data_IF_443031423958
#
_entry.id   IF_443031423958
#
_cell.length_a   1.000
_cell.length_b   1.000
_cell.length_c   1.000
_cell.angle_alpha   90.00
_cell.angle_beta   90.00
_cell.angle_gamma   90.00
#
_symmetry.space_group_name_H-M   'P 1'
#
loop_
_entity.id
_entity.type
_entity.pdbx_description
1 polymer ?
#
# COMPACT_ATOMS: atom_id res chain seq x y z
N UNK A 1 -28.02 -2.14 10.20
CA UNK A 1 -26.75 -1.15 9.13
C UNK A 1 -25.47 -2.58 9.42
N UNK A 2 -24.34 -3.02 10.20
CA UNK A 2 -23.30 -3.92 10.13
C UNK A 2 -24.12 -5.00 9.89
N UNK A 3 -25.45 -5.55 10.38
CA UNK A 3 -25.87 -7.06 9.90
C UNK A 3 -26.07 -7.27 8.37
N UNK A 4 -26.71 -6.22 7.68
CA UNK A 4 -27.09 -6.19 6.47
C UNK A 4 -25.75 -5.85 5.45
N UNK A 5 -24.73 -5.29 5.83
CA UNK A 5 -23.29 -5.01 5.27
C UNK A 5 -22.34 -6.23 5.36
N UNK A 6 -22.75 -7.41 6.87
CA UNK A 6 -21.79 -8.35 6.63
C UNK A 6 -22.41 -9.72 5.90
N UNK A 7 -23.84 -9.86 6.14
CA UNK A 7 -24.78 -11.31 6.00
C UNK A 7 -25.44 -10.59 4.53
N UNK A 8 -25.13 -10.08 3.63
CA UNK A 8 -25.75 -9.63 2.53
C UNK A 8 -24.78 -9.60 1.19
N UNK A 9 -25.30 -9.84 0.34
CA UNK A 9 -24.25 -9.34 -1.20
C UNK A 9 -25.90 -8.99 -1.91
N UNK A 10 -25.61 -9.15 -3.09
CA UNK A 10 -26.32 -9.63 -4.65
C UNK A 10 -26.61 -10.41 -4.51
N UNK A 11 -26.22 -11.46 -4.46
CA UNK A 11 -26.39 -13.48 -4.10
C UNK A 11 -26.55 -13.91 -2.49
N UNK A 12 -27.10 -12.94 -1.80
CA UNK A 12 -27.04 -13.35 -0.96
C UNK A 12 -28.21 -12.61 0.19
N UNK A 13 -29.46 -12.82 0.64
CA UNK A 13 -30.32 -11.87 1.32
C UNK A 13 -30.79 -12.46 2.35
N UNK A 14 -31.12 -11.80 3.21
CA UNK A 14 -31.52 -11.63 4.59
C UNK A 14 -33.55 -11.41 5.25
N UNK A 15 -33.62 -12.51 5.51
CA UNK A 15 -34.92 -12.39 5.98
C UNK A 15 -35.57 -11.31 7.61
N UNK A 16 -36.48 -10.51 7.75
CA UNK A 16 -36.84 -9.99 8.90
C UNK A 16 -36.57 -10.62 10.07
N UNK A 17 -36.98 -11.87 10.07
CA UNK A 17 -36.55 -12.91 11.32
C UNK A 17 -35.12 -13.36 11.52
N UNK A 18 -34.41 -13.37 10.67
CA UNK A 18 -32.92 -13.65 10.61
C UNK A 18 -32.24 -12.49 10.88
N UNK A 19 -32.75 -10.99 10.93
CA UNK A 19 -32.37 -9.75 10.99
C UNK A 19 -32.74 -9.96 12.77
N UNK A 20 -33.84 -10.48 13.43
CA UNK A 20 -34.02 -10.31 14.64
C UNK A 20 -33.57 -11.08 15.65
N UNK A 21 -33.00 -12.16 14.78
CA UNK A 21 -32.62 -13.21 15.69
C UNK A 21 -30.80 -12.98 15.58
N UNK A 22 -30.18 -12.21 14.19
CA UNK A 22 -28.92 -11.57 14.54
C UNK A 22 -28.36 -10.44 15.17
N UNK A 23 -29.54 -9.40 15.81
CA UNK A 23 -29.79 -8.57 16.18
C UNK A 23 -29.94 -9.25 18.08
N UNK A 24 -30.49 -10.67 18.14
CA UNK A 24 -30.70 -11.07 19.53
C UNK A 24 -29.13 -11.42 20.11
N UNK A 25 -28.75 -11.79 19.13
CA UNK A 25 -26.90 -12.37 19.48
C UNK A 25 -25.88 -11.18 19.82
N UNK A 26 -26.66 -9.79 19.98
CA UNK A 26 -26.33 -8.49 20.15
C UNK A 26 -26.73 -8.02 21.36
N UNK A 27 -27.41 -8.58 22.14
CA UNK A 27 -28.58 -8.58 23.18
C UNK A 27 -29.63 -7.29 22.97
N UNK A 28 -29.58 -7.11 21.31
CA UNK A 28 -30.68 -5.68 21.02
C UNK A 28 -31.92 -6.83 20.62
N UNK A 29 -33.33 -6.43 21.29
CA UNK A 29 -34.47 -6.88 21.30
C UNK A 29 -35.14 -5.28 20.40
N UNK A 30 -35.39 -6.17 19.27
CA UNK A 30 -36.10 -5.28 18.07
C UNK A 30 -37.63 -5.73 17.81
N UNK A 31 -38.63 -4.92 17.70
CA UNK A 31 -39.61 -5.35 17.02
C UNK A 31 -39.73 -4.99 15.72
N UNK A 32 -40.55 -6.02 14.85
CA UNK A 32 -40.01 -6.06 13.42
C UNK A 32 -41.12 -4.76 12.97
N UNK A 33 -41.60 -3.99 13.39
CA UNK A 33 -42.40 -2.66 12.92
C UNK A 33 -41.55 -1.53 13.04
N UNK A 34 -40.67 -1.46 14.22
CA UNK A 34 -39.28 -0.79 14.14
C UNK A 34 -38.20 -1.13 13.01
N UNK A 35 -38.09 -2.34 12.94
CA UNK A 35 -36.82 -2.48 11.91
C UNK A 35 -36.97 -2.29 10.42
N UNK A 36 -38.93 -1.81 10.01
CA UNK A 36 -38.83 -1.40 8.74
C UNK A 36 -38.70 -0.34 8.66
N UNK A 37 -38.88 0.06 9.78
CA UNK A 37 -38.68 1.94 10.41
C UNK A 37 -36.93 2.31 9.72
N UNK A 38 -35.97 1.67 10.86
CA UNK A 38 -34.60 1.72 10.71
C UNK A 38 -34.25 1.08 9.40
N UNK A 39 -34.25 0.19 8.26
CA UNK A 39 -34.54 -0.17 7.06
C UNK A 39 -34.67 1.19 5.98
N UNK A 40 -35.72 1.91 6.79
CA UNK A 40 -35.82 2.92 5.57
C UNK A 40 -35.05 4.54 5.45
N UNK A 41 -34.87 4.05 6.88
CA UNK A 41 -34.00 5.06 7.59
C UNK A 41 -32.05 4.65 6.68
N UNK A 42 -31.97 3.65 6.91
CA UNK A 42 -30.82 2.96 6.38
C UNK A 42 -30.67 3.23 4.93
N UNK A 43 -31.69 3.38 3.75
CA UNK A 43 -32.00 4.18 2.51
C UNK A 43 -31.83 5.35 2.54
N UNK A 44 -32.45 5.84 3.06
CA UNK A 44 -32.45 7.40 3.44
C UNK A 44 -30.88 7.90 3.72
N UNK A 45 -30.14 7.50 4.75
CA UNK A 45 -29.01 7.49 4.95
C UNK A 45 -27.95 7.36 3.59
N UNK A 46 -28.28 6.34 2.71
CA UNK A 46 -27.68 6.14 1.27
C UNK A 46 -27.08 4.94 1.21
N UNK A 47 -27.73 3.85 2.06
CA UNK A 47 -27.51 2.57 1.64
C UNK A 47 -28.16 1.88 0.93
N UNK A 48 -28.14 1.41 -0.16
CA UNK A 48 -28.54 0.31 -1.24
C UNK A 48 -29.22 -0.36 -0.67
N UNK A 49 -30.26 -0.43 0.34
CA UNK A 49 -31.53 -1.63 0.46
C UNK A 49 -32.05 -2.05 -0.07
N UNK A 50 -32.11 -3.43 -0.89
CA UNK A 50 -32.92 -3.67 -1.30
C UNK A 50 -33.77 -4.78 -0.99
N UNK A 51 -35.07 -4.47 -0.66
CA UNK A 51 -35.92 -5.35 -0.72
C UNK A 51 -36.84 -6.60 -1.65
N UNK A 52 -36.70 -8.05 -1.88
CA UNK A 52 -37.06 -8.56 -2.95
C UNK A 52 -38.28 -10.04 -1.87
N UNK A 53 -39.25 -10.01 -2.89
CA UNK A 53 -40.26 -10.90 -2.71
C UNK A 53 -40.08 -12.17 -3.49
N UNK A 54 -39.86 -13.37 -3.01
CA UNK A 54 -39.56 -14.54 -3.37
C UNK A 54 -40.39 -15.28 -2.83
N UNK A 55 -41.65 -15.68 -4.06
CA UNK A 55 -42.73 -16.88 -3.14
C UNK A 55 -43.65 -16.11 -2.35
N UNK A 56 -43.56 -16.70 -0.78
CA UNK A 56 -43.94 -16.35 0.40
C UNK A 56 -42.97 -14.94 1.38
N UNK A 57 -41.82 -14.87 0.99
CA UNK A 57 -40.70 -14.65 1.88
C UNK A 57 -40.31 -13.28 1.21
N UNK A 58 -40.03 -12.53 1.94
CA UNK A 58 -39.64 -11.26 2.08
C UNK A 58 -38.03 -11.10 2.36
N UNK A 59 -37.19 -10.81 2.08
CA UNK A 59 -35.60 -10.74 2.41
C UNK A 59 -35.24 -9.27 1.55
N UNK A 60 -33.95 -8.99 2.42
CA UNK A 60 -33.35 -7.86 2.12
C UNK A 60 -31.36 -8.27 1.59
N UNK A 61 -31.17 -7.38 0.47
CA UNK A 61 -29.61 -7.35 0.67
C UNK A 61 -29.29 -5.95 0.53
N UNK A 62 -28.02 -5.91 0.66
CA UNK A 62 -27.08 -4.73 0.20
C UNK A 62 -27.07 -4.76 -1.74
N UNK A 63 -27.58 -3.93 -2.34
CA UNK A 63 -27.23 -3.88 -3.82
C UNK A 63 -26.06 -3.33 -4.30
N UNK A 64 -25.74 -1.91 -3.86
CA UNK A 64 -24.74 -1.40 -4.38
C UNK A 64 -23.44 -1.51 -3.32
N UNK A 65 -22.28 -1.44 -3.35
CA UNK A 65 -21.17 -1.57 -2.24
C UNK A 65 -20.49 -0.11 -2.77
N UNK A 66 -19.82 0.41 -1.77
CA UNK A 66 -18.96 1.23 -1.99
C UNK A 66 -17.64 0.22 -2.98
N UNK A 67 -17.07 -0.45 -3.06
CA UNK A 67 -16.33 -1.37 -3.93
C UNK A 67 -16.56 -2.62 -4.44
N UNK A 68 -16.90 -2.72 -5.72
CA UNK A 68 -17.26 -3.98 -6.39
C UNK A 68 -16.03 -5.08 -5.50
N UNK A 69 -16.61 -6.43 -5.67
CA UNK A 69 -15.78 -7.29 -5.22
C UNK A 69 -14.22 -7.12 -6.35
N UNK A 70 -14.31 -7.24 -7.36
CA UNK A 70 -13.09 -7.08 -8.23
C UNK A 70 -11.92 -5.88 -7.69
N UNK A 71 -12.59 -5.08 -7.24
CA UNK A 71 -11.91 -3.81 -7.29
C UNK A 71 -10.89 -4.24 -5.42
N UNK A 72 -11.85 -4.86 -5.00
CA UNK A 72 -11.18 -5.48 -3.39
C UNK A 72 -10.19 -6.63 -3.82
N UNK A 73 -9.98 -7.21 -4.64
CA UNK A 73 -9.21 -8.67 -5.39
C UNK A 73 -7.87 -7.61 -5.97
N UNK A 74 -8.34 -6.56 -6.34
CA UNK A 74 -7.00 -5.36 -7.03
C UNK A 74 -6.19 -4.90 -5.82
N UNK A 75 -6.92 -4.67 -4.95
CA UNK A 75 -6.66 -4.47 -3.91
C UNK A 75 -5.81 -5.25 -2.60
N UNK A 76 -6.22 -6.11 -2.20
CA UNK A 76 -5.25 -7.39 -1.79
C UNK A 76 -4.28 -7.76 -2.81
N UNK A 77 -4.55 -7.90 -3.92
CA UNK A 77 -3.02 -8.70 -4.36
C UNK A 77 -1.94 -7.37 -4.62
N UNK A 78 -2.67 -6.41 -4.62
CA UNK A 78 -1.74 -4.66 -4.46
C UNK A 78 -0.71 -5.11 -2.96
N UNK A 79 -1.28 -4.84 -2.33
CA UNK A 79 -0.87 -5.39 -0.77
C UNK A 79 0.06 -6.55 -0.41
N UNK A 80 -0.47 -7.78 -1.18
CA UNK A 80 0.09 -8.99 -1.10
C UNK A 80 1.28 -8.79 -1.71
N UNK A 81 1.47 -8.04 -3.01
CA UNK A 81 2.84 -8.08 -3.73
C UNK A 81 3.58 -7.06 -3.29
N UNK A 82 3.65 -6.26 -2.56
CA UNK A 82 4.21 -5.32 -2.03
C UNK A 82 5.32 -5.62 -1.53
N UNK A 83 6.36 -5.41 -1.76
CA UNK A 83 7.67 -5.53 -0.90
C UNK A 83 8.06 -4.94 0.04
N UNK A 84 7.75 -3.96 0.33
CA UNK A 84 8.34 -2.80 1.25
C UNK A 84 7.09 -3.03 2.73
N UNK A 85 5.95 -3.31 2.61
CA UNK A 85 5.19 -4.17 3.55
C UNK A 85 5.23 -5.26 3.68
N UNK A 86 5.56 -5.61 5.57
CA UNK A 86 5.73 -6.87 5.97
C UNK A 86 4.54 -7.78 6.25
N UNK A 87 4.89 -9.08 6.16
CA UNK A 87 3.69 -10.17 5.74
C UNK A 87 2.70 -10.14 7.18
N UNK A 88 3.58 -9.45 8.16
CA UNK A 88 2.50 -9.57 9.13
C UNK A 88 1.48 -8.25 8.78
N UNK A 89 2.31 -6.95 8.46
CA UNK A 89 0.94 -5.72 7.78
C UNK A 89 0.47 -6.21 6.90
N UNK A 90 1.15 -6.98 5.66
CA UNK A 90 0.03 -7.26 4.65
C UNK A 90 -1.45 -7.93 5.21
N UNK A 91 -0.72 -8.82 5.75
CA UNK A 91 -2.29 -9.78 6.59
C UNK A 91 -3.19 -8.87 7.43
N UNK A 92 -2.93 -8.07 8.32
CA UNK A 92 -3.90 -7.05 8.39
C UNK A 92 -4.30 -5.95 8.06
N UNK A 93 -4.22 -5.61 6.93
CA UNK A 93 -4.15 -4.92 5.86
C UNK A 93 -5.64 -5.74 4.89
N UNK A 94 -5.16 -6.54 4.78
CA UNK A 94 -6.57 -7.50 3.91
C UNK A 94 -7.31 -8.00 4.83
N UNK A 95 -7.26 -8.15 6.06
CA UNK A 95 -7.92 -8.63 6.71
C UNK A 95 -8.92 -7.00 7.00
N UNK A 96 -8.20 -6.38 7.10
CA UNK A 96 -9.45 -4.76 6.83
C UNK A 96 -10.36 -4.79 5.51
N UNK A 97 -9.91 -5.01 4.27
CA UNK A 97 -10.31 -4.87 2.93
C UNK A 97 -11.59 -6.33 3.00
N UNK A 98 -11.21 -7.26 3.65
CA UNK A 98 -11.94 -8.00 3.73
C UNK A 98 -13.33 -7.45 4.24
N UNK A 99 -13.36 -6.53 5.37
CA UNK A 99 -14.24 -6.29 6.38
C UNK A 99 -14.75 -5.56 5.47
N UNK A 100 -14.50 -4.87 4.32
CA UNK A 100 -15.71 -3.63 3.44
C UNK A 100 -16.17 -4.97 2.40
N UNK A 101 -16.22 -6.34 2.25
CA UNK A 101 -17.44 -7.14 1.57
C UNK A 101 -18.68 -7.96 2.92
N UNK A 102 -18.90 -8.79 1.82
CA UNK A 102 -19.90 -9.13 2.63
C UNK A 102 -18.86 -10.89 3.45
N UNK A 103 -19.25 -11.40 4.09
CA UNK A 103 -18.44 -12.28 4.73
C UNK A 103 -18.75 -13.68 3.91
N UNK A 104 -19.35 -13.84 2.50
CA UNK A 104 -19.57 -14.98 1.34
C UNK A 104 -18.36 -14.56 0.63
N UNK A 105 -18.16 -12.88 0.61
CA UNK A 105 -17.36 -12.56 -0.41
C UNK A 105 -15.92 -12.57 -0.68
N UNK A 106 -16.28 -12.10 0.87
CA UNK A 106 -14.58 -11.66 2.14
C UNK A 106 -13.92 -13.11 1.94
N UNK A 107 -14.32 -14.12 1.55
CA UNK A 107 -13.79 -16.14 1.75
C UNK A 107 -12.77 -16.05 0.12
N UNK A 108 -13.71 -15.42 -0.72
CA UNK A 108 -13.01 -15.31 -2.51
C UNK A 108 -11.88 -14.74 -2.31
N UNK A 109 -11.59 -13.25 -0.87
CA UNK A 109 -10.62 -12.67 -1.03
C UNK A 109 -9.69 -13.37 -0.56
N UNK A 110 -9.50 -14.28 0.20
CA UNK A 110 -8.55 -15.52 0.74
C UNK A 110 -7.58 -16.08 -0.38
N UNK A 111 -7.06 -15.15 -1.42
CA UNK A 111 -6.68 -15.35 -2.47
C UNK A 111 -5.50 -16.03 -2.15
N UNK A 112 -4.92 -16.87 -2.67
CA UNK A 112 -3.18 -17.56 -2.63
C UNK A 112 -2.21 -16.71 -3.75
N UNK A 113 -2.35 -15.80 -4.03
CA UNK A 113 -1.46 -15.06 -4.46
C UNK A 113 -0.20 -15.36 -4.86
N UNK A 114 0.55 -16.07 -5.31
CA UNK A 114 2.07 -16.53 -4.87
C UNK A 114 2.92 -15.86 -6.03
N UNK A 115 3.65 -14.73 -5.06
CA UNK A 115 4.42 -13.71 -6.13
C UNK A 115 5.75 -14.52 -6.06
N UNK A 116 6.09 -15.22 -6.83
CA UNK A 116 7.38 -15.99 -7.16
C UNK A 116 8.43 -15.07 -7.28
N UNK A 117 9.37 -15.43 -6.28
CA UNK A 117 10.81 -14.62 -6.07
C UNK A 117 10.55 -13.79 -4.74
N UNK A 118 9.64 -12.90 -4.46
CA UNK A 118 9.51 -12.11 -3.63
C UNK A 118 9.70 -12.38 -2.07
N UNK A 119 10.52 -11.95 -1.91
CA UNK A 119 10.79 -12.07 -0.16
C UNK A 119 10.20 -10.79 0.67
N UNK A 120 9.20 -10.75 1.43
CA UNK A 120 8.55 -9.47 2.03
C UNK A 120 10.00 -8.90 2.87
N UNK A 121 10.09 -7.39 3.11
CA UNK A 121 11.11 -6.96 4.39
C UNK A 121 10.41 -7.29 5.57
N UNK A 122 11.41 -7.33 6.39
CA UNK A 122 11.40 -7.91 7.74
C UNK A 122 10.93 -6.22 8.87
N UNK A 123 11.33 -5.03 7.71
CA UNK A 123 11.48 -3.74 8.66
C UNK A 123 10.52 -2.95 8.57
N UNK A 124 9.37 -3.21 9.58
CA UNK A 124 7.98 -2.21 9.38
C UNK A 124 8.11 -1.00 9.68
N UNK A 125 9.71 -0.02 9.78
CA UNK A 125 9.68 0.59 9.65
C UNK A 125 9.48 1.60 8.74
N UNK A 126 9.42 1.03 7.37
CA UNK A 126 9.15 1.52 6.15
C UNK A 126 7.95 2.35 6.06
N UNK A 127 6.65 1.72 6.51
CA UNK A 127 5.77 2.17 5.83
C UNK A 127 5.45 3.35 6.67
N UNK A 128 6.24 3.30 8.58
CA UNK A 128 5.71 4.70 8.92
C UNK A 128 6.79 5.69 8.53
N UNK A 129 7.69 5.42 8.02
CA UNK A 129 8.49 6.47 7.45
C UNK A 129 8.72 7.15 6.47
N UNK A 130 6.97 6.08 5.46
CA UNK A 130 6.57 7.11 4.31
C UNK A 130 5.76 7.99 5.10
N UNK A 131 4.68 7.49 6.15
CA UNK A 131 3.75 8.65 6.39
C UNK A 131 4.79 9.48 7.47
N UNK A 132 5.40 9.84 7.65
CA UNK A 132 6.50 10.29 8.56
C UNK A 132 6.97 11.09 7.00
N UNK A 133 7.28 11.08 6.22
CA UNK A 133 7.46 12.11 5.05
C UNK A 133 6.90 12.49 4.61
N UNK A 134 5.74 12.46 4.39
CA UNK A 134 4.46 12.45 3.92
C UNK A 134 3.31 14.17 4.58
N UNK A 135 3.99 13.63 6.03
CA UNK A 135 3.66 14.56 6.66
C UNK A 135 4.30 15.63 7.35
N UNK A 136 6.02 15.64 7.12
CA UNK A 136 6.65 16.53 6.96
C UNK A 136 6.37 17.51 5.51
N UNK A 137 6.17 16.69 4.46
CA UNK A 137 5.93 17.55 3.01
C UNK A 137 4.52 18.12 3.20
N UNK A 138 3.49 17.94 4.10
CA UNK A 138 2.20 18.65 4.39
C UNK A 138 2.61 20.13 5.22
N UNK A 139 3.45 19.35 5.77
CA UNK A 139 4.01 20.57 6.62
C UNK A 139 4.77 21.24 6.82
N UNK A 140 5.14 21.60 5.94
CA UNK A 140 6.23 22.13 4.93
C UNK A 140 7.38 22.08 5.73
N UNK A 141 7.74 21.00 6.26
CA UNK A 141 8.67 21.07 7.54
C UNK A 141 9.87 20.27 6.41
N UNK A 142 11.79 20.34 6.81
CA UNK A 142 12.50 19.78 7.18
C UNK A 142 12.49 18.99 7.72
N UNK A 143 13.69 17.71 7.54
CA UNK A 143 13.43 16.50 8.25
C UNK A 143 14.92 16.16 8.81
N UNK A 144 14.94 15.42 9.70
CA UNK A 144 16.14 14.87 10.00
C UNK A 144 16.13 13.37 10.11
N UNK A 145 17.20 12.62 10.14
CA UNK A 145 17.29 11.33 9.87
C UNK A 145 18.81 10.85 9.89
N UNK A 146 19.47 9.58 10.50
CA UNK A 146 20.30 8.87 10.37
C UNK A 146 20.17 7.73 8.73
N UNK A 147 21.25 7.51 8.04
CA UNK A 147 21.01 6.89 6.76
C UNK A 147 21.87 5.58 6.58
N UNK A 148 21.72 4.33 6.54
CA UNK A 148 22.77 3.02 6.45
C UNK A 148 22.52 2.60 5.34
N UNK A 149 23.79 1.69 5.33
CA UNK A 149 24.64 1.32 3.84
C UNK A 149 24.31 -0.65 4.89
N UNK A 150 24.86 -1.53 3.77
CA UNK A 150 25.08 -2.95 3.64
C UNK A 150 26.39 -3.17 3.52
N UNK A 151 27.11 -3.46 4.26
CA UNK A 151 28.33 -3.59 4.18
C UNK A 151 28.85 -5.32 3.40
N UNK A 152 29.58 -5.65 3.10
CA UNK A 152 30.08 -6.48 2.55
C UNK A 152 29.54 -7.71 3.21
N UNK A 153 29.93 -8.29 4.14
CA UNK A 153 29.42 -8.87 5.54
C UNK A 153 27.97 -8.66 5.50
N UNK A 154 26.89 -7.89 4.70
CA UNK A 154 25.60 -8.09 5.56
C UNK A 154 25.56 -7.59 6.86
N UNK A 155 26.34 -6.25 7.14
CA UNK A 155 25.57 -5.57 8.42
C UNK A 155 25.50 -4.26 8.08
N UNK A 156 24.59 -4.01 8.93
CA UNK A 156 24.02 -2.54 8.70
C UNK A 156 25.11 -1.85 9.32
N UNK A 157 26.19 -0.83 8.57
CA UNK A 157 26.78 0.46 8.73
C UNK A 157 26.00 2.04 8.36
N UNK A 158 26.23 2.61 9.64
CA UNK A 158 25.56 4.20 9.75
C UNK A 158 26.33 4.90 8.30
N UNK A 159 26.18 5.63 7.97
CA UNK A 159 26.66 6.46 7.32
C UNK A 159 27.37 7.71 7.90
N UNK A 160 28.42 8.03 7.19
CA UNK A 160 28.97 9.56 8.01
C UNK A 160 28.81 9.34 9.45
N UNK A 161 29.41 8.04 9.89
CA UNK A 161 29.65 8.09 11.31
C UNK A 161 28.63 8.10 12.43
N UNK A 162 27.19 7.71 11.93
CA UNK A 162 26.35 8.17 12.20
C UNK A 162 25.28 9.61 12.51
N UNK A 163 25.94 10.63 11.63
CA UNK A 163 25.58 11.87 11.76
C UNK A 163 24.41 12.18 11.30
N UNK A 164 23.46 12.78 11.48
CA UNK A 164 22.14 13.16 10.91
C UNK A 164 22.22 13.99 10.02
N UNK A 165 21.65 13.35 8.54
CA UNK A 165 21.16 14.11 7.68
C UNK A 165 20.19 15.08 7.55
N UNK A 166 20.28 16.33 7.50
CA UNK A 166 18.95 17.61 7.67
C UNK A 166 18.72 17.93 6.13
N UNK A 167 17.07 17.50 5.48
CA UNK A 167 17.00 17.88 4.28
C UNK A 167 15.18 18.14 4.26
N UNK A 168 15.18 19.14 3.49
CA UNK A 168 14.08 19.95 2.55
C UNK A 168 13.23 18.34 1.96
N UNK A 169 12.20 17.75 2.50
CA UNK A 169 11.45 16.42 1.83
C UNK A 169 10.82 16.91 0.50
N UNK A 170 10.81 16.88 -0.38
CA UNK A 170 9.89 17.58 -1.87
C UNK A 170 8.86 16.76 -2.08
N UNK A 171 9.17 15.22 -2.59
CA UNK A 171 8.31 14.35 -3.15
C UNK A 171 9.16 12.96 -2.69
N UNK A 172 8.44 11.87 -3.00
CA UNK A 172 8.43 11.04 -2.72
C UNK A 172 7.91 9.80 -4.32
N UNK A 173 9.11 9.28 -4.49
CA UNK A 173 8.91 9.05 -5.90
C UNK A 173 8.89 6.84 -5.80
N UNK A 174 8.64 6.14 -6.36
CA UNK A 174 8.59 4.98 -6.74
C UNK A 174 9.26 4.67 -7.75
N UNK A 175 9.97 3.51 -7.30
CA UNK A 175 10.97 2.90 -8.48
C UNK A 175 11.43 1.43 -7.70
N UNK A 176 11.48 0.34 -9.06
CA UNK A 176 11.76 -0.79 -8.34
C UNK A 176 11.39 -1.64 -7.29
N UNK A 177 10.02 -1.18 -6.75
CA UNK A 177 9.14 -1.74 -5.51
C UNK A 177 9.67 -1.19 -4.37
N UNK A 178 10.88 -0.08 -4.57
CA UNK A 178 10.89 1.13 -3.53
C UNK A 178 10.45 2.26 -3.27
N UNK A 179 10.56 2.98 -2.17
CA UNK A 179 10.19 3.92 -1.98
C UNK A 179 11.57 5.08 -2.03
N UNK A 180 11.40 6.04 -2.66
CA UNK A 180 12.99 7.18 -2.86
C UNK A 180 12.31 8.63 -2.24
N UNK A 181 12.68 8.98 -1.15
CA UNK A 181 13.08 10.44 -0.83
C UNK A 181 13.42 11.61 -2.25
N UNK A 182 12.46 11.95 -2.25
CA UNK A 182 14.06 13.58 -3.31
C UNK A 182 13.51 14.67 -2.21
N UNK A 183 15.03 15.11 -1.78
CA UNK A 183 15.44 16.64 -0.80
C UNK A 183 15.98 17.04 -1.63
N UNK A 184 15.94 18.27 -0.99
CA UNK A 184 16.82 19.22 -1.26
C UNK A 184 17.70 19.19 0.06
N UNK A 185 18.66 19.31 -0.22
CA UNK A 185 20.11 19.41 0.89
C UNK A 185 20.45 20.90 0.83
N UNK A 186 20.45 21.71 1.85
CA UNK A 186 20.69 22.80 1.85
C UNK A 186 22.42 23.11 2.24
N UNK A 187 23.01 21.91 2.78
CA UNK A 187 24.13 22.13 3.20
C UNK A 187 25.12 22.59 1.83
N UNK A 188 24.84 21.25 0.66
CA UNK A 188 25.27 20.90 -0.41
C UNK A 188 24.78 21.87 -1.69
N UNK A 189 23.43 22.30 -1.26
CA UNK A 189 22.69 23.16 -2.10
C UNK A 189 22.46 22.40 -3.56
N UNK A 190 22.02 21.29 -3.53
CA UNK A 190 21.84 19.87 -4.54
C UNK A 190 20.06 19.43 -4.03
N UNK A 191 20.08 18.38 -5.08
CA UNK A 191 18.87 17.53 -4.63
C UNK A 191 19.44 15.94 -5.03
N UNK A 192 19.24 15.22 -3.56
CA UNK A 192 19.32 14.13 -3.33
C UNK A 192 18.42 13.16 -3.29
N UNK A 193 18.65 11.96 -3.65
CA UNK A 193 17.70 10.93 -3.01
C UNK A 193 17.88 10.10 -2.38
N UNK A 194 16.72 9.80 -1.47
CA UNK A 194 17.53 8.57 -0.54
C UNK A 194 16.51 7.40 -0.20
N UNK A 195 16.74 6.22 -0.53
CA UNK A 195 16.14 4.99 -0.29
C UNK A 195 15.15 4.73 0.78
N UNK A 196 13.82 5.06 0.93
CA UNK A 196 13.15 5.00 2.40
C UNK A 196 13.55 3.79 3.56
N UNK A 197 13.81 3.03 2.80
CA UNK A 197 14.09 1.72 3.45
C UNK A 197 15.22 1.60 4.69
N UNK A 198 16.56 2.64 4.12
CA UNK A 198 17.51 2.94 4.94
C UNK A 198 17.76 3.93 5.54
N UNK A 199 16.27 4.98 5.60
CA UNK A 199 16.05 6.06 6.74
C UNK A 199 16.23 5.64 8.13
N UNK A 200 16.89 5.58 9.25
CA UNK A 200 16.12 5.56 10.03
C UNK A 200 15.96 7.27 11.11
N UNK A 201 14.95 6.83 12.17
CA UNK A 201 14.85 7.83 13.11
C UNK A 201 14.25 9.04 12.49
N UNK A 202 13.85 9.19 11.14
CA UNK A 202 12.90 10.42 10.59
C UNK A 202 12.28 11.30 11.78
N UNK A 203 12.81 12.58 11.75
CA UNK A 203 12.12 13.40 12.64
C UNK A 203 11.56 14.72 11.84
N UNK A 204 10.88 15.48 11.94
CA UNK A 204 10.53 16.88 11.72
C UNK A 204 11.33 17.81 12.70
N UNK A 205 11.78 18.35 12.18
CA UNK A 205 12.53 19.43 13.16
C UNK A 205 11.51 21.30 13.20
N UNK A 206 10.36 21.16 12.22
CA UNK A 206 9.60 22.58 12.37
C UNK A 206 10.30 23.48 11.87
N UNK A 207 11.64 23.47 11.04
CA UNK A 207 11.93 24.61 10.34
C UNK A 207 11.80 24.70 8.83
N UNK A 208 11.04 25.59 8.02
CA UNK A 208 10.57 25.08 6.91
C UNK A 208 11.64 24.75 5.96
N UNK A 209 10.70 24.20 4.66
CA UNK A 209 11.33 23.70 3.50
C UNK A 209 11.94 24.93 2.86
N UNK A 210 13.29 24.15 2.17
CA UNK A 210 14.08 25.31 1.08
C UNK A 210 14.45 24.74 0.21
N UNK A 211 14.92 25.22 -0.83
CA UNK A 211 14.94 24.90 -2.31
C UNK A 211 14.03 24.77 -3.29
N UNK A 212 13.00 25.81 -2.97
CA UNK A 212 11.62 25.59 -3.99
C UNK A 212 11.96 26.18 -4.98
N UNK A 213 13.02 27.10 -5.45
CA UNK A 213 13.50 27.14 -6.64
C UNK A 213 14.25 26.20 -7.61
N UNK A 214 14.87 25.26 -6.89
CA UNK A 214 15.71 24.16 -7.56
C UNK A 214 15.09 23.30 -7.75
N UNK A 215 13.71 22.71 -7.07
CA UNK A 215 12.80 21.99 -7.31
C UNK A 215 11.42 22.29 -8.49
N UNK A 216 11.37 23.65 -8.89
CA UNK A 216 10.50 24.38 -9.70
C UNK A 216 11.13 23.98 -11.02
N UNK A 217 12.21 24.28 -11.07
CA UNK A 217 13.08 24.09 -12.26
C UNK A 217 13.52 22.18 -12.50
N UNK A 218 13.07 21.33 -11.63
CA UNK A 218 13.80 20.22 -11.54
C UNK A 218 12.49 19.72 -12.29
N UNK A 219 12.92 18.42 -13.48
CA UNK A 219 12.30 17.88 -14.21
C UNK A 219 12.16 16.20 -13.47
N UNK A 220 11.27 15.98 -13.01
CA UNK A 220 10.94 14.61 -11.85
C UNK A 220 11.27 13.38 -12.71
N UNK A 221 10.48 13.61 -14.41
CA UNK A 221 10.28 12.35 -15.12
C UNK A 221 11.33 12.13 -15.75
N UNK A 222 12.64 13.46 -16.06
CA UNK A 222 13.63 13.13 -16.59
C UNK A 222 14.69 12.70 -15.64
N UNK A 223 14.44 13.19 -14.62
CA UNK A 223 15.21 12.77 -13.06
C UNK A 223 15.56 11.10 -12.84
N UNK A 224 13.96 11.37 -12.92
CA UNK A 224 13.49 9.54 -12.69
C UNK A 224 14.13 8.78 -14.11
N UNK A 225 14.40 8.67 -15.28
CA UNK A 225 14.66 8.02 -15.99
C UNK A 225 16.40 8.32 -16.01
N UNK A 226 16.91 8.84 -15.31
CA UNK A 226 18.76 9.47 -15.40
C UNK A 226 18.85 8.37 -14.31
N UNK A 227 18.27 8.85 -13.23
CA UNK A 227 18.31 8.00 -11.54
C UNK A 227 18.03 6.34 -12.02
N UNK A 228 17.28 6.07 -12.32
CA UNK A 228 16.64 5.11 -12.43
C UNK A 228 16.95 3.70 -13.40
N UNK A 229 17.17 4.44 -14.75
CA UNK A 229 16.82 3.62 -15.52
C UNK A 229 18.98 3.13 -15.85
N UNK A 230 19.70 4.00 -15.08
CA UNK A 230 21.05 3.19 -15.30
C UNK A 230 21.35 1.96 -14.33
N UNK A 231 20.28 1.65 -13.65
CA UNK A 231 20.66 0.35 -12.25
C UNK A 231 19.70 -0.54 -13.46
N UNK A 232 19.03 -0.55 -14.35
CA UNK A 232 18.44 -1.36 -15.46
C UNK A 232 19.04 -1.94 -16.31
N UNK A 233 20.29 -1.03 -17.00
CA UNK A 233 21.06 -1.17 -17.76
C UNK A 233 22.22 -2.27 -17.07
N UNK A 234 22.70 -2.65 -15.65
CA UNK A 234 23.58 -3.25 -15.27
C UNK A 234 23.15 -4.50 -15.22
N UNK A 235 22.10 -5.02 -15.68
CA UNK A 235 21.57 -6.50 -15.50
C UNK A 235 21.49 -7.14 -16.87
N UNK A 236 21.76 -5.76 -17.93
CA UNK A 236 21.98 -6.56 -19.13
C UNK A 236 23.47 -6.93 -19.70
N UNK A 237 24.19 -5.78 -19.23
CA UNK A 237 25.52 -5.98 -19.29
C UNK A 237 26.17 -7.17 -18.88
N UNK A 238 25.61 -8.09 -18.05
CA UNK A 238 26.45 -9.32 -17.01
C UNK A 238 26.08 -10.41 -18.01
N UNK A 239 24.99 -10.40 -19.11
CA UNK A 239 24.36 -11.20 -19.28
C UNK A 239 25.12 -11.30 -20.81
N UNK A 240 25.59 -10.27 -21.42
CA UNK A 240 26.15 -10.60 -22.49
C UNK A 240 27.67 -10.57 -22.53
N UNK A 241 28.20 -10.59 -21.30
CA UNK A 241 29.90 -11.04 -21.64
C UNK A 241 30.21 -12.45 -21.26
N UNK A 242 29.09 -13.11 -20.96
CA UNK A 242 29.63 -14.76 -21.08
C UNK A 242 29.18 -15.45 -22.43
N UNK A 243 29.24 -15.02 -23.45
CA UNK A 243 29.23 -15.80 -24.22
C UNK A 243 29.65 -15.06 -25.68
N UNK A 244 31.15 -15.04 -25.36
CA UNK A 244 32.85 -14.78 -26.25
C UNK A 244 33.14 -14.99 -25.90
N UNK A 245 33.76 -16.88 -26.30
CA UNK A 245 34.61 -17.68 -26.05
C UNK A 245 34.60 -18.54 -27.11
N UNK A 246 35.37 -19.11 -27.97
CA UNK A 246 35.55 -20.56 -28.79
C UNK A 246 34.95 -20.54 -30.24
N UNK A 247 35.59 -19.76 -31.16
CA UNK A 247 35.34 -20.77 -32.62
C UNK A 247 36.98 -20.22 -32.80
N UNK A 248 38.31 -20.56 -32.35
CA UNK A 248 39.08 -20.52 -33.58
C UNK A 248 39.47 -22.25 -33.84
N UNK A 249 39.19 -22.43 -35.16
CA UNK A 249 39.80 -23.71 -35.74
C UNK A 249 41.61 -23.48 -35.87
N UNK A 250 42.09 -24.72 -36.03
CA UNK A 250 43.34 -24.92 -36.65
C UNK A 250 43.32 -25.11 -37.60
N UNK A 251 43.57 -24.11 -38.59
CA UNK A 251 44.50 -24.49 -39.81
C UNK A 251 45.32 -25.87 -39.94
N UNK A 252 44.76 -26.88 -40.81
CA UNK A 252 45.91 -28.06 -41.28
C UNK A 252 46.42 -27.45 -42.66
N UNK A 253 47.98 -27.41 -42.65
CA UNK A 253 48.29 -27.72 -43.94
C UNK A 253 48.20 -29.79 -44.25
#
# INVERSE_FOLDING_TARGET
MKILLERTDETHSITMPEIIDALAAYDISAERKSLYNDIENLRVYGLDVIGTQEDRTYSYHIGNRQFELAELKLLVDSVQSAKFITAKKSNELIKKIEGLASKYEASQLHRQVFVTGRVKTMNESIYYNVDRIHTAIAENSRITFQYFQWNVDKKMELRHDGALYEVSPWSLSWDDENYYLIAYDSNEGIIKHFRVDKMLYIKSNGKGREGRQAFKSFDMAAYARKMFGMYGDRKSTRLNSSHKTESRMPSSA
#
